data_IF_578530509772
#
_entry.id   IF_578530509772
#
_cell.length_a   1.000
_cell.length_b   1.000
_cell.length_c   1.000
_cell.angle_alpha   90.00
_cell.angle_beta   90.00
_cell.angle_gamma   90.00
#
_symmetry.space_group_name_H-M   'P 1'
#
loop_
_entity.id
_entity.type
_entity.pdbx_description
1 polymer ?
#
# COMPACT_ATOMS: atom_id res chain seq x y z
N UNK A 1 -27.16 6.38 -10.31
CA UNK A 1 -26.09 5.41 -9.38
C UNK A 1 -25.77 6.57 -7.90
N UNK A 2 -26.07 5.90 -6.91
CA UNK A 2 -25.56 6.63 -5.83
C UNK A 2 -24.72 6.36 -5.03
N UNK A 3 -23.17 7.85 -5.48
CA UNK A 3 -22.69 7.79 -4.89
C UNK A 3 -22.55 8.33 -3.22
N UNK A 4 -21.66 7.61 -2.63
CA UNK A 4 -21.50 8.02 -1.32
C UNK A 4 -20.07 8.75 -0.72
N UNK A 5 -20.51 10.07 -0.80
CA UNK A 5 -19.30 10.73 -1.17
C UNK A 5 -18.19 10.57 0.83
N UNK A 6 -17.02 10.04 0.85
CA UNK A 6 -16.73 9.66 2.28
C UNK A 6 -15.76 10.63 2.40
N UNK A 7 -15.62 11.69 3.40
CA UNK A 7 -14.35 12.74 4.07
C UNK A 7 -13.43 12.08 5.32
N UNK A 8 -12.54 12.01 5.25
CA UNK A 8 -11.88 11.30 6.09
C UNK A 8 -11.19 12.89 6.90
N UNK A 9 -11.43 13.65 8.00
CA UNK A 9 -10.93 14.40 8.78
C UNK A 9 -9.68 14.51 9.06
N UNK A 10 -9.17 13.82 9.43
CA UNK A 10 -7.77 13.76 10.24
C UNK A 10 -6.71 13.85 8.78
N UNK A 11 -7.16 13.38 7.37
CA UNK A 11 -6.37 13.53 6.57
C UNK A 11 -6.31 14.90 5.62
N UNK A 12 -7.69 15.83 5.76
CA UNK A 12 -8.21 16.05 5.47
C UNK A 12 -8.50 16.01 3.76
N UNK A 13 -8.72 14.63 3.77
CA UNK A 13 -9.07 13.77 2.77
C UNK A 13 -10.52 13.84 2.34
N UNK A 14 -11.08 13.43 0.85
CA UNK A 14 -12.09 12.50 1.06
C UNK A 14 -11.75 11.92 -0.43
N UNK A 15 -13.28 11.20 -0.97
CA UNK A 15 -13.34 10.25 -1.71
C UNK A 15 -14.41 9.87 -1.74
N UNK A 16 -15.20 8.92 -2.59
CA UNK A 16 -16.55 7.71 -2.99
C UNK A 16 -16.40 6.92 -3.09
N UNK A 17 -17.59 6.25 -2.53
CA UNK A 17 -17.63 4.84 -3.16
C UNK A 17 -19.50 4.58 -3.76
N UNK A 18 -19.76 3.17 -4.13
CA UNK A 18 -20.74 2.98 -4.71
C UNK A 18 -22.34 2.48 -4.07
N UNK A 19 -21.52 1.85 -3.09
CA UNK A 19 -22.68 1.21 -1.80
C UNK A 19 -21.23 1.64 -0.49
N UNK A 20 -22.11 1.04 0.94
CA UNK A 20 -21.12 1.13 2.15
C UNK A 20 -20.12 0.64 2.05
N UNK A 21 -19.46 -0.99 1.22
CA UNK A 21 -18.40 -1.29 1.30
C UNK A 21 -17.52 -1.34 0.61
N UNK A 22 -18.22 -0.81 -0.86
CA UNK A 22 -17.13 -0.06 -1.42
C UNK A 22 -16.40 1.55 -1.18
N UNK A 23 -17.26 2.21 -0.54
CA UNK A 23 -16.91 3.50 0.33
C UNK A 23 -16.30 3.28 1.89
N UNK A 24 -15.66 2.04 2.55
CA UNK A 24 -15.33 1.70 3.31
C UNK A 24 -13.63 1.46 2.44
N UNK A 25 -13.79 0.51 1.42
CA UNK A 25 -12.66 0.28 1.04
C UNK A 25 -11.70 1.04 -0.03
N UNK A 26 -12.65 2.24 -0.26
CA UNK A 26 -12.12 3.51 -1.37
C UNK A 26 -11.67 4.24 0.08
N UNK A 27 -12.09 4.16 1.04
CA UNK A 27 -11.32 4.75 2.41
C UNK A 27 -10.28 4.72 3.08
N UNK A 28 -9.88 2.77 3.25
CA UNK A 28 -8.77 2.10 3.17
C UNK A 28 -7.70 2.45 2.00
N UNK A 29 -7.86 2.44 1.36
CA UNK A 29 -6.95 2.73 -0.54
C UNK A 29 -6.28 4.38 0.32
N UNK A 30 -7.70 5.09 0.02
CA UNK A 30 -6.87 6.60 0.41
C UNK A 30 -6.20 6.95 1.40
N UNK A 31 -6.28 6.72 2.85
CA UNK A 31 -5.70 6.54 3.90
C UNK A 31 -4.62 5.72 3.18
N UNK A 32 -4.10 4.65 3.02
CA UNK A 32 -2.94 4.19 2.77
C UNK A 32 -2.37 4.83 2.12
N UNK A 33 -2.45 5.16 0.62
CA UNK A 33 -2.01 6.13 -0.01
C UNK A 33 -1.55 6.89 0.10
N UNK A 34 -2.19 8.33 1.03
CA UNK A 34 -2.24 9.43 1.65
C UNK A 34 -0.81 9.08 2.70
N UNK A 35 -0.62 8.31 3.35
CA UNK A 35 0.07 8.08 4.63
C UNK A 35 1.60 7.66 4.30
N UNK A 36 1.40 6.97 3.11
CA UNK A 36 2.81 6.46 2.31
C UNK A 36 3.77 7.63 1.65
N UNK A 37 2.52 8.61 1.05
CA UNK A 37 3.13 9.30 0.38
C UNK A 37 3.43 10.55 1.20
N UNK A 38 3.24 10.87 2.63
CA UNK A 38 3.56 11.17 3.65
C UNK A 38 5.16 11.25 3.85
N UNK A 39 5.00 9.75 4.32
CA UNK A 39 6.33 9.07 4.60
C UNK A 39 7.42 9.35 3.51
N UNK A 40 7.26 9.12 2.52
CA UNK A 40 8.20 8.67 1.63
C UNK A 40 8.42 10.78 1.44
N UNK A 41 8.02 11.16 1.88
CA UNK A 41 8.31 12.85 1.35
C UNK A 41 8.55 13.57 2.76
N UNK A 42 9.03 12.44 3.67
CA UNK A 42 9.03 13.15 5.03
C UNK A 42 8.58 14.23 6.16
N UNK A 43 6.91 13.92 5.10
CA UNK A 43 5.75 14.88 5.97
C UNK A 43 5.64 14.29 7.14
N UNK A 44 4.71 15.22 7.95
CA UNK A 44 3.73 14.55 9.39
C UNK A 44 2.70 13.94 9.14
N UNK A 45 2.44 12.87 9.96
CA UNK A 45 2.01 11.54 9.63
C UNK A 45 0.69 11.82 11.05
N UNK A 46 -0.72 11.67 10.80
CA UNK A 46 -1.43 12.01 11.80
C UNK A 46 -1.25 10.60 12.16
N UNK A 47 -1.78 10.37 13.61
CA UNK A 47 -1.56 9.48 14.35
C UNK A 47 -3.07 8.74 14.43
N UNK A 48 -3.44 7.71 14.87
CA UNK A 48 -4.67 7.00 15.34
C UNK A 48 -5.98 7.19 15.69
N UNK A 49 -6.57 8.37 15.31
CA UNK A 49 -7.89 8.82 16.00
C UNK A 49 -9.00 7.89 16.38
N UNK A 50 -9.70 6.87 17.06
CA UNK A 50 -10.13 6.67 17.62
C UNK A 50 -11.59 7.33 17.85
N UNK A 51 -12.11 8.90 18.01
CA UNK A 51 -12.84 9.35 18.68
C UNK A 51 -13.68 9.55 17.31
N UNK A 52 -14.62 9.00 17.32
CA UNK A 52 -15.99 9.24 16.18
C UNK A 52 -16.45 10.94 16.24
N UNK A 53 -16.39 11.66 15.34
CA UNK A 53 -17.01 13.01 15.02
C UNK A 53 -18.53 13.11 14.91
N UNK A 54 -19.19 13.79 15.59
CA UNK A 54 -20.35 14.23 15.92
C UNK A 54 -21.00 14.09 14.15
N UNK A 55 -21.95 13.30 14.24
CA UNK A 55 -22.97 12.92 12.59
C UNK A 55 -23.93 14.63 12.21
N UNK A 56 -23.94 14.88 11.47
CA UNK A 56 -24.26 15.88 10.91
C UNK A 56 -25.81 15.08 10.29
N UNK A 57 -26.70 15.55 10.74
CA UNK A 57 -28.10 14.77 9.79
C UNK A 57 -28.04 13.93 8.64
N UNK A 58 -28.13 12.61 8.55
CA UNK A 58 -28.36 12.22 7.52
C UNK A 58 -26.68 11.44 7.47
N UNK A 59 -25.82 11.56 7.88
CA UNK A 59 -24.29 11.01 7.44
C UNK A 59 -24.22 9.19 8.39
N UNK A 60 -23.38 8.90 7.84
CA UNK A 60 -23.00 7.25 8.73
C UNK A 60 -21.64 7.53 8.90
N UNK A 61 -21.58 7.36 10.40
CA UNK A 61 -19.96 8.16 10.36
C UNK A 61 -19.81 6.20 11.36
N UNK A 62 -18.39 5.96 10.96
CA UNK A 62 -17.25 4.94 11.17
C UNK A 62 -15.88 4.86 11.34
N UNK A 63 -15.19 4.00 11.93
CA UNK A 63 -14.44 3.94 12.54
C UNK A 63 -13.65 3.12 10.89
N UNK A 64 -12.50 3.34 10.46
CA UNK A 64 -11.46 2.57 9.13
C UNK A 64 -9.99 2.29 9.72
N UNK A 65 -9.73 0.91 9.93
CA UNK A 65 -8.84 0.42 10.26
C UNK A 65 -7.54 0.17 8.86
N UNK A 66 -6.60 0.55 8.90
CA UNK A 66 -5.53 0.37 8.30
C UNK A 66 -4.24 -0.01 8.49
N UNK A 67 -3.81 -1.18 7.97
CA UNK A 67 -2.48 -1.47 8.49
C UNK A 67 -1.38 -0.97 7.36
N UNK A 68 -1.20 0.16 7.56
CA UNK A 68 -0.30 0.92 6.35
C UNK A 68 1.39 0.34 5.94
N UNK A 69 1.78 -0.96 7.02
CA UNK A 69 2.50 -1.76 6.75
C UNK A 69 2.71 -2.74 5.97
N UNK A 70 1.14 -3.09 5.97
CA UNK A 70 0.78 -4.33 4.85
C UNK A 70 0.32 -3.83 3.70
N UNK A 71 -0.28 -2.61 3.96
CA UNK A 71 -0.71 -2.08 2.44
C UNK A 71 0.49 -1.18 1.25
N UNK A 72 1.32 -1.20 2.28
CA UNK A 72 2.70 -0.86 1.27
C UNK A 72 3.19 -2.12 0.79
N UNK A 73 3.42 -3.36 1.83
CA UNK A 73 3.64 -4.99 1.48
C UNK A 73 3.21 -5.03 0.07
N UNK A 74 1.65 -4.52 0.06
CA UNK A 74 1.19 -5.05 -1.67
C UNK A 74 0.76 -4.09 -2.24
N UNK A 75 0.67 -3.19 -2.02
CA UNK A 75 1.42 -2.11 -3.12
C UNK A 75 2.56 -1.27 -3.78
N UNK A 76 4.21 -2.02 -2.80
CA UNK A 76 4.73 -1.20 -2.97
C UNK A 76 5.78 -2.29 -3.89
N UNK A 77 5.29 -1.86 -5.23
CA UNK A 77 5.86 -2.15 -6.53
C UNK A 77 7.96 -1.44 -6.78
N UNK A 78 7.92 -0.99 -6.14
CA UNK A 78 9.48 -0.12 -6.54
C UNK A 78 10.24 -1.31 -6.41
N UNK A 79 10.81 -1.52 -7.83
CA UNK A 79 12.02 -2.36 -7.71
C UNK A 79 13.48 -1.51 -7.48
N UNK A 80 13.84 -2.28 -6.09
CA UNK A 80 15.01 -1.88 -5.54
C UNK A 80 16.34 -2.25 -6.34
N UNK A 81 17.01 -1.31 -7.06
CA UNK A 81 18.36 -2.00 -7.42
C UNK A 81 19.43 -2.54 -6.53
N UNK A 82 20.04 -4.20 -6.53
CA UNK A 82 20.43 -4.39 -5.42
C UNK A 82 22.06 -5.27 -6.43
N UNK A 83 23.20 -5.00 -5.30
CA UNK A 83 24.15 -5.08 -5.75
C UNK A 83 24.57 -6.66 -5.37
N UNK A 84 24.83 -8.03 -5.73
CA UNK A 84 25.29 -9.26 -5.47
C UNK A 84 26.54 -9.97 -5.83
N UNK A 85 27.01 -10.59 -4.93
CA UNK A 85 27.86 -11.30 -5.44
C UNK A 85 27.90 -12.97 -5.50
N UNK A 86 27.91 -13.56 -6.71
CA UNK A 86 27.89 -15.07 -6.76
C UNK A 86 29.38 -15.66 -7.51
N UNK A 87 29.62 -16.83 -7.75
CA UNK A 87 30.47 -17.66 -7.99
C UNK A 87 30.74 -17.09 -9.64
N UNK A 88 31.89 -17.08 -10.33
CA UNK A 88 31.83 -16.42 -11.54
C UNK A 88 31.45 -17.25 -13.13
N UNK A 89 31.23 -18.57 -12.27
CA UNK A 89 30.75 -19.75 -13.21
C UNK A 89 29.42 -19.74 -13.37
N UNK A 90 28.71 -19.58 -12.28
CA UNK A 90 27.18 -19.53 -12.64
C UNK A 90 26.90 -18.22 -13.25
N UNK A 91 27.36 -17.11 -13.07
CA UNK A 91 27.08 -15.79 -13.95
C UNK A 91 27.22 -16.00 -15.02
N UNK A 92 28.59 -16.89 -15.64
CA UNK A 92 28.58 -17.14 -17.01
C UNK A 92 27.33 -17.99 -17.41
N UNK A 93 27.46 -19.52 -16.52
CA UNK A 93 26.33 -20.55 -16.87
C UNK A 93 24.81 -19.57 -16.91
N UNK A 94 24.42 -18.57 -16.30
CA UNK A 94 23.19 -17.74 -15.87
C UNK A 94 23.27 -16.86 -17.75
N UNK A 95 23.67 -16.24 -17.77
CA UNK A 95 24.24 -15.49 -18.91
C UNK A 95 23.84 -16.31 -20.51
N UNK A 96 24.53 -17.27 -20.52
CA UNK A 96 24.59 -18.49 -21.58
C UNK A 96 23.34 -18.84 -21.69
N UNK A 97 22.41 -18.94 -20.67
CA UNK A 97 21.31 -19.47 -20.38
C UNK A 97 20.18 -18.70 -20.31
N UNK A 98 20.50 -17.49 -20.71
CA UNK A 98 19.21 -16.06 -20.91
C UNK A 98 18.73 -15.88 -19.54
N UNK A 99 19.28 -16.03 -18.30
CA UNK A 99 18.70 -16.30 -16.98
C UNK A 99 18.56 -15.03 -16.48
N UNK A 100 17.78 -14.24 -16.78
CA UNK A 100 17.04 -12.80 -15.65
C UNK A 100 17.73 -12.66 -14.75
N UNK A 101 18.26 -12.59 -13.80
CA UNK A 101 18.94 -13.01 -12.66
C UNK A 101 18.34 -11.73 -11.49
N UNK A 102 17.63 -10.67 -11.94
CA UNK A 102 16.70 -10.09 -10.89
C UNK A 102 15.64 -10.57 -10.63
N UNK A 103 14.64 -11.01 -12.00
CA UNK A 103 13.73 -12.00 -11.52
C UNK A 103 13.68 -13.16 -10.87
N UNK A 104 15.07 -14.04 -11.06
CA UNK A 104 14.98 -14.90 -10.51
C UNK A 104 15.06 -14.91 -8.85
N UNK A 105 15.91 -14.07 -8.45
CA UNK A 105 16.23 -13.46 -7.07
C UNK A 105 14.54 -13.06 -6.40
N UNK A 106 13.90 -12.43 -7.31
CA UNK A 106 12.80 -12.06 -7.01
C UNK A 106 11.38 -13.29 -6.82
N UNK A 107 11.79 -14.06 -7.40
CA UNK A 107 10.51 -15.38 -7.25
C UNK A 107 11.42 -16.19 -6.38
N UNK A 108 12.81 -16.51 -6.24
CA UNK A 108 13.04 -17.18 -4.97
C UNK A 108 12.62 -16.94 -3.69
N UNK A 109 12.80 -14.86 -3.86
CA UNK A 109 12.41 -14.31 -2.38
C UNK A 109 11.30 -14.80 -1.78
N UNK A 110 10.17 -14.62 -2.88
CA UNK A 110 8.96 -14.86 -2.69
C UNK A 110 8.25 -15.95 -2.09
N UNK A 111 8.95 -17.26 -3.31
CA UNK A 111 9.08 -18.68 -2.46
C UNK A 111 9.75 -18.92 -0.87
N UNK A 112 10.53 -18.11 -0.92
CA UNK A 112 11.22 -18.31 0.57
C UNK A 112 10.55 -17.94 1.33
N UNK A 113 9.70 -16.34 1.57
CA UNK A 113 9.02 -15.72 2.35
C UNK A 113 7.86 -15.91 2.38
N UNK A 114 7.51 -16.92 1.22
CA UNK A 114 5.49 -17.47 1.49
C UNK A 114 5.20 -16.32 1.22
N UNK A 115 5.50 -15.23 0.11
CA UNK A 115 4.76 -14.24 -0.49
C UNK A 115 4.56 -14.14 -1.95
#
# INVERSE_FOLDING_TARGET
MYTSSIKIPDIDGMTQGKNIDDAIQMARDYIGLNIINKQDNNLDVPTSNYVLPTSKDGNIVTLVDVDIDEYRRKNDFKTIKKTLTIPNYLNKLGKENNINFSELLTTTLKKELHV
#
